data_IF_044387047597
#
_entry.id   IF_044387047597
#
_cell.length_a   1.000
_cell.length_b   1.000
_cell.length_c   1.000
_cell.angle_alpha   90.00
_cell.angle_beta   90.00
_cell.angle_gamma   90.00
#
_symmetry.space_group_name_H-M   'P 1'
#
loop_
_entity.id
_entity.type
_entity.pdbx_description
1 polymer ?
#
# COMPACT_ATOMS: atom_id res chain seq x y z
N UNK A 1 -77.95 38.78 -40.54
CA UNK A 1 -76.61 38.79 -39.91
C UNK A 1 -76.85 37.70 -38.73
N UNK A 2 -75.75 36.86 -39.13
CA UNK A 2 -74.27 36.98 -39.10
C UNK A 2 -74.11 36.02 -37.18
N UNK A 3 -73.72 35.22 -36.62
CA UNK A 3 -72.12 34.21 -37.97
C UNK A 3 -72.40 33.05 -36.82
N UNK A 4 -71.81 32.04 -37.84
CA UNK A 4 -71.20 31.20 -36.87
C UNK A 4 -70.28 31.30 -35.76
N UNK A 5 -69.88 30.76 -34.47
CA UNK A 5 -68.00 30.30 -34.19
C UNK A 5 -68.48 29.47 -33.23
N UNK A 6 -68.17 28.19 -33.22
CA UNK A 6 -67.58 27.18 -32.63
C UNK A 6 -66.27 27.89 -31.65
N UNK A 7 -66.69 28.57 -30.94
CA UNK A 7 -65.27 29.50 -29.53
C UNK A 7 -65.25 28.02 -28.96
N UNK A 8 -63.87 27.23 -29.75
CA UNK A 8 -63.32 25.82 -28.63
C UNK A 8 -62.57 26.68 -27.76
N UNK A 9 -63.08 27.10 -25.97
CA UNK A 9 -62.53 27.74 -25.19
C UNK A 9 -61.61 26.38 -24.59
N UNK A 10 -60.25 26.90 -24.60
CA UNK A 10 -59.26 26.66 -24.46
C UNK A 10 -58.92 25.97 -22.95
N UNK A 11 -58.79 24.22 -22.55
CA UNK A 11 -58.33 23.73 -21.72
C UNK A 11 -57.33 24.42 -21.17
N UNK A 12 -56.88 25.13 -20.26
CA UNK A 12 -56.17 25.41 -19.39
C UNK A 12 -55.63 24.41 -18.99
N UNK A 13 -54.31 24.06 -19.89
CA UNK A 13 -53.14 23.12 -19.20
C UNK A 13 -52.50 23.46 -18.16
N UNK A 14 -52.74 22.86 -17.09
CA UNK A 14 -52.54 23.22 -15.97
C UNK A 14 -51.47 22.43 -15.62
N UNK A 15 -50.27 23.64 -14.98
CA UNK A 15 -48.80 23.54 -15.23
C UNK A 15 -48.40 22.40 -14.44
N UNK A 16 -48.38 21.02 -14.79
CA UNK A 16 -47.76 19.54 -14.64
C UNK A 16 -46.74 20.16 -13.70
N UNK A 17 -46.55 19.86 -12.29
CA UNK A 17 -45.43 20.39 -11.57
C UNK A 17 -44.45 19.40 -11.82
N UNK A 18 -43.17 19.36 -12.06
CA UNK A 18 -42.11 18.33 -12.44
C UNK A 18 -41.74 17.02 -11.78
N UNK A 19 -42.28 16.49 -12.50
CA UNK A 19 -41.96 15.08 -12.66
C UNK A 19 -40.55 14.30 -11.42
N UNK A 20 -40.75 13.82 -10.00
CA UNK A 20 -39.86 13.73 -9.05
C UNK A 20 -38.44 13.10 -9.12
N UNK A 21 -37.10 13.47 -9.41
CA UNK A 21 -36.33 12.54 -9.58
C UNK A 21 -35.94 11.98 -8.81
N UNK A 22 -36.31 11.09 -8.05
CA UNK A 22 -36.07 10.46 -7.34
C UNK A 22 -34.20 9.90 -6.19
N UNK A 23 -33.50 9.73 -7.23
CA UNK A 23 -32.36 9.04 -7.01
C UNK A 23 -31.10 10.12 -6.42
N UNK A 24 -31.46 11.12 -6.23
CA UNK A 24 -30.62 12.40 -4.95
C UNK A 24 -30.64 12.79 -4.22
N UNK A 25 -32.14 12.77 -3.80
CA UNK A 25 -32.55 13.37 -2.60
C UNK A 25 -31.47 13.10 -1.05
N UNK A 26 -31.37 11.13 -1.14
CA UNK A 26 -30.95 10.62 0.15
C UNK A 26 -29.58 10.94 -0.13
N UNK A 27 -29.09 11.12 -0.91
CA UNK A 27 -27.73 11.49 -0.52
C UNK A 27 -26.99 13.23 -0.63
N UNK A 28 -28.89 13.83 -0.87
CA UNK A 28 -28.07 15.49 -0.69
C UNK A 28 -28.43 15.62 0.19
N UNK A 29 -29.45 15.00 1.22
CA UNK A 29 -30.37 15.10 2.93
C UNK A 29 -29.06 14.40 3.40
N UNK A 30 -28.41 13.70 3.28
CA UNK A 30 -27.42 12.91 4.12
C UNK A 30 -25.85 14.05 3.90
N UNK A 31 -25.81 14.58 3.05
CA UNK A 31 -24.54 15.62 3.18
C UNK A 31 -25.21 17.05 3.29
N UNK A 32 -26.62 17.66 3.00
CA UNK A 32 -26.87 19.07 3.83
C UNK A 32 -27.50 18.63 5.61
N UNK A 33 -26.73 17.25 6.30
CA UNK A 33 -27.06 17.09 7.72
C UNK A 33 -28.68 16.79 8.04
N UNK A 34 -29.67 17.25 7.01
CA UNK A 34 -31.09 17.13 7.79
C UNK A 34 -31.43 15.38 8.57
N UNK A 35 -30.36 14.47 8.06
CA UNK A 35 -30.82 13.33 8.61
C UNK A 35 -30.00 13.19 10.17
N UNK A 36 -29.21 14.16 10.10
CA UNK A 36 -28.35 14.30 11.47
C UNK A 36 -29.12 15.26 12.60
N UNK A 37 -30.25 16.17 12.31
CA UNK A 37 -30.96 16.60 12.98
C UNK A 37 -32.06 15.82 12.85
N UNK A 38 -32.32 14.68 12.31
CA UNK A 38 -33.79 13.44 13.40
C UNK A 38 -33.72 13.77 14.66
N UNK A 39 -35.30 13.52 15.31
CA UNK A 39 -34.77 13.27 16.54
C UNK A 39 -34.12 11.99 17.05
N UNK A 40 -34.38 10.62 16.48
CA UNK A 40 -33.93 9.35 16.49
C UNK A 40 -32.33 9.31 16.51
N UNK A 41 -31.97 10.38 15.52
CA UNK A 41 -30.71 10.76 15.53
C UNK A 41 -29.77 11.22 16.50
N UNK A 42 -30.50 12.57 16.55
CA UNK A 42 -30.28 13.84 18.12
C UNK A 42 -30.28 13.14 19.21
N UNK A 43 -30.95 11.70 19.91
CA UNK A 43 -30.96 11.38 20.56
C UNK A 43 -29.34 10.16 20.72
N UNK A 44 -28.88 10.11 20.11
CA UNK A 44 -27.36 9.31 19.88
C UNK A 44 -26.30 9.84 18.95
N UNK A 45 -25.98 11.24 19.17
CA UNK A 45 -25.32 12.20 18.81
C UNK A 45 -23.97 11.49 19.10
N UNK A 46 -23.80 11.46 20.43
CA UNK A 46 -22.51 10.28 21.23
C UNK A 46 -22.06 9.67 20.57
N UNK A 47 -22.94 8.58 20.31
CA UNK A 47 -22.75 7.16 19.59
C UNK A 47 -22.08 7.22 17.90
N UNK A 48 -22.67 8.78 17.31
CA UNK A 48 -22.01 8.61 16.02
C UNK A 48 -20.74 9.99 15.91
N UNK A 49 -20.72 10.19 17.33
CA UNK A 49 -19.17 10.85 17.81
C UNK A 49 -18.31 9.95 17.83
N UNK A 50 -18.86 9.21 18.83
CA UNK A 50 -17.25 7.70 18.79
C UNK A 50 -17.52 7.20 17.10
N UNK A 51 -18.31 6.54 17.09
CA UNK A 51 -18.03 6.02 14.86
C UNK A 51 -17.27 7.16 14.38
N UNK A 52 -17.67 7.73 14.56
CA UNK A 52 -16.71 9.18 13.43
C UNK A 52 -15.23 9.40 13.86
N UNK A 53 -14.74 8.96 15.23
CA UNK A 53 -13.84 8.80 15.86
C UNK A 53 -13.04 7.57 15.50
N UNK A 54 -13.88 6.72 15.54
CA UNK A 54 -13.49 5.63 15.20
C UNK A 54 -12.90 5.32 13.75
N UNK A 55 -13.55 5.65 13.16
CA UNK A 55 -13.52 5.76 11.67
C UNK A 55 -11.83 6.59 10.86
N UNK A 56 -11.54 8.02 12.32
CA UNK A 56 -10.58 8.72 11.97
C UNK A 56 -9.27 8.15 12.25
N UNK A 57 -9.41 6.94 13.74
CA UNK A 57 -8.48 6.56 14.44
C UNK A 57 -7.84 5.36 13.55
N UNK A 58 -8.81 4.79 12.69
CA UNK A 58 -8.81 3.90 11.75
C UNK A 58 -7.93 4.26 10.50
N UNK A 59 -8.60 4.82 9.66
CA UNK A 59 -7.58 5.57 9.25
C UNK A 59 -6.23 5.96 9.21
N UNK A 60 -6.16 6.35 10.82
CA UNK A 60 -4.68 6.94 10.82
C UNK A 60 -4.10 5.60 11.38
N UNK A 61 -4.44 4.30 11.68
CA UNK A 61 -3.43 3.50 12.17
C UNK A 61 -3.59 2.44 10.36
N UNK A 62 -4.26 2.94 9.26
CA UNK A 62 -4.31 2.29 8.09
C UNK A 62 -2.86 3.22 7.51
N UNK A 63 -2.64 4.26 7.21
CA UNK A 63 -1.57 5.21 6.52
C UNK A 63 -0.37 4.52 7.44
N UNK A 64 -0.25 4.14 8.67
CA UNK A 64 1.04 3.65 9.38
C UNK A 64 1.43 1.90 9.29
N UNK A 65 0.37 1.23 9.06
CA UNK A 65 0.39 0.14 8.39
C UNK A 65 1.09 0.10 6.76
N UNK A 66 0.64 1.15 6.17
CA UNK A 66 0.69 1.48 4.59
C UNK A 66 2.62 1.83 4.66
N UNK A 67 2.69 2.61 6.04
CA UNK A 67 4.54 2.69 5.60
C UNK A 67 5.20 1.29 5.93
N UNK A 68 4.83 0.86 7.22
CA UNK A 68 5.02 -0.30 7.74
C UNK A 68 5.54 -1.83 6.40
N UNK A 69 4.68 -1.29 5.87
CA UNK A 69 4.71 -2.71 4.98
C UNK A 69 5.90 -2.80 3.65
N UNK A 70 5.83 -1.12 3.38
CA UNK A 70 6.56 -0.69 2.50
C UNK A 70 8.39 -0.57 2.96
N UNK A 71 8.09 -0.01 4.42
CA UNK A 71 9.61 -0.53 5.19
C UNK A 71 9.76 -1.66 5.28
N UNK A 72 8.98 -2.73 5.18
CA UNK A 72 9.43 -4.11 5.46
C UNK A 72 9.68 -4.76 4.60
N UNK A 73 9.13 -4.85 3.36
CA UNK A 73 9.77 -5.24 1.76
C UNK A 73 11.16 -4.81 1.91
N UNK A 74 11.26 -3.16 2.21
CA UNK A 74 13.02 -2.83 1.28
C UNK A 74 13.57 -3.24 2.68
N UNK A 75 13.36 -3.63 3.69
CA UNK A 75 14.55 -4.28 4.80
C UNK A 75 14.65 -5.86 4.02
N UNK A 76 13.35 -6.68 3.77
CA UNK A 76 13.83 -8.23 3.14
C UNK A 76 14.90 -8.12 1.63
N UNK A 77 14.84 -6.78 1.41
CA UNK A 77 15.47 -6.97 -0.09
C UNK A 77 16.93 -6.99 0.10
N UNK A 78 17.08 -5.30 1.38
CA UNK A 78 18.91 -5.47 2.25
C UNK A 78 18.79 -6.39 3.00
N UNK A 79 18.26 -7.63 3.50
CA UNK A 79 18.65 -8.61 4.27
C UNK A 79 19.07 -10.15 3.20
N UNK A 80 18.28 -9.27 2.00
CA UNK A 80 18.94 -11.02 0.88
C UNK A 80 20.25 -10.17 0.39
N UNK A 81 20.41 -8.78 0.20
CA UNK A 81 21.17 -9.15 -0.59
C UNK A 81 22.63 -8.79 0.70
N UNK A 82 22.54 -8.00 1.50
CA UNK A 82 23.54 -8.40 2.58
C UNK A 82 24.07 -9.98 2.71
N UNK A 83 23.29 -10.73 2.88
CA UNK A 83 23.75 -12.76 2.57
C UNK A 83 24.14 -12.77 1.16
N UNK A 84 23.90 -12.72 0.18
CA UNK A 84 24.47 -12.52 -1.14
C UNK A 84 26.01 -12.00 -1.26
N UNK A 85 25.83 -10.35 -0.72
CA UNK A 85 27.26 -10.07 -0.49
C UNK A 85 28.34 -11.09 0.97
N UNK A 86 27.79 -11.23 1.68
CA UNK A 86 28.22 -12.09 2.63
C UNK A 86 28.81 -13.54 2.31
N UNK A 87 28.06 -14.18 1.23
CA UNK A 87 28.56 -15.70 0.52
C UNK A 87 29.52 -15.44 -0.63
N UNK A 88 28.96 -14.20 -1.02
CA UNK A 88 30.48 -13.74 -1.96
C UNK A 88 31.85 -13.57 -1.39
N UNK A 89 31.73 -12.48 -0.65
CA UNK A 89 33.38 -11.97 0.24
C UNK A 89 33.83 -13.33 0.61
N UNK A 90 32.96 -14.57 1.26
CA UNK A 90 33.09 -15.42 1.67
C UNK A 90 34.12 -16.81 0.74
N UNK A 91 33.59 -16.40 -0.65
CA UNK A 91 33.56 -17.19 -1.56
C UNK A 91 35.12 -16.78 -2.10
N UNK A 92 35.10 -15.42 -2.34
CA UNK A 92 36.29 -15.00 -2.33
C UNK A 92 37.38 -15.05 -2.15
N UNK A 93 37.05 -14.74 -0.37
CA UNK A 93 38.32 -15.40 0.66
C UNK A 93 38.90 -16.95 0.38
N UNK A 94 37.71 -18.06 0.17
CA UNK A 94 37.86 -19.12 0.27
C UNK A 94 39.11 -18.98 -1.43
N UNK A 95 38.57 -18.69 -2.19
CA UNK A 95 39.49 -18.65 -3.56
C UNK A 95 40.65 -18.19 -3.24
N UNK A 96 40.94 -16.95 -2.97
CA UNK A 96 42.55 -16.44 -2.09
C UNK A 96 42.66 -17.59 -1.55
N UNK A 97 42.71 -17.92 -0.67
CA UNK A 97 43.28 -18.80 0.54
C UNK A 97 43.37 -20.16 0.09
N UNK A 98 43.03 -20.75 -1.23
CA UNK A 98 43.42 -21.83 -1.68
C UNK A 98 44.72 -21.74 -1.97
N UNK A 99 45.11 -23.14 -1.29
CA UNK A 99 46.85 -23.62 -2.13
C UNK A 99 47.60 -23.56 -2.77
N UNK A 100 46.62 -23.45 -3.88
CA UNK A 100 47.16 -23.44 -5.04
C UNK A 100 47.10 -21.60 -6.03
N UNK A 101 46.35 -21.19 -5.38
CA UNK A 101 46.49 -19.32 -5.29
C UNK A 101 47.37 -18.66 -4.42
N UNK A 102 47.84 -19.64 -3.07
CA UNK A 102 48.75 -19.14 -2.32
C UNK A 102 50.10 -19.35 -3.12
N UNK A 103 50.44 -20.46 -3.75
CA UNK A 103 51.51 -21.19 -4.20
C UNK A 103 51.35 -19.68 -5.57
N UNK A 104 50.82 -19.84 -6.00
CA UNK A 104 50.95 -18.54 -7.18
C UNK A 104 51.35 -17.52 -6.45
N UNK A 105 50.70 -16.99 -5.98
CA UNK A 105 51.12 -15.89 -5.44
C UNK A 105 52.31 -15.73 -4.64
N UNK A 106 52.97 -16.33 -4.02
CA UNK A 106 54.54 -16.85 -3.22
C UNK A 106 55.28 -16.13 -4.80
N UNK A 107 55.31 -17.49 -5.53
CA UNK A 107 56.10 -17.41 -6.75
C UNK A 107 55.98 -15.67 -7.63
N UNK A 108 54.73 -15.29 -7.23
CA UNK A 108 54.60 -13.68 -8.10
C UNK A 108 55.79 -12.96 -6.88
N UNK A 109 55.33 -13.06 -5.75
CA UNK A 109 56.35 -12.32 -4.91
C UNK A 109 57.83 -12.62 -4.47
N UNK A 110 57.99 -13.28 -5.67
CA UNK A 110 59.72 -14.05 -5.24
C UNK A 110 60.12 -14.88 -3.94
N UNK A 111 58.99 -15.51 -3.15
CA UNK A 111 59.19 -16.42 -2.01
C UNK A 111 59.58 -17.69 -2.21
N UNK A 112 60.43 -17.82 -1.92
CA UNK A 112 61.35 -19.42 -2.36
C UNK A 112 60.32 -20.43 -1.95
N UNK A 113 59.16 -20.39 -1.55
CA UNK A 113 58.00 -21.30 -0.89
C UNK A 113 57.47 -22.39 -2.07
N UNK A 114 57.85 -23.59 -1.75
CA UNK A 114 57.64 -24.14 -2.62
C UNK A 114 55.81 -25.37 -2.08
N UNK A 115 55.33 -25.99 -2.31
CA UNK A 115 54.50 -26.81 -1.70
C UNK A 115 55.08 -28.08 -1.19
N UNK A 116 54.79 -29.04 -0.45
CA UNK A 116 55.02 -30.15 0.60
C UNK A 116 54.53 -31.36 -0.67
N UNK A 117 54.90 -31.97 -1.67
CA UNK A 117 54.34 -33.02 -1.84
C UNK A 117 54.53 -34.51 -1.31
N UNK A 118 55.00 -33.88 0.23
CA UNK A 118 54.89 -35.44 0.74
C UNK A 118 54.22 -35.47 1.73
N UNK A 119 53.48 -36.66 1.66
CA UNK A 119 52.01 -36.53 2.95
C UNK A 119 52.66 -36.15 4.22
N UNK A 120 52.48 -35.70 5.58
CA UNK A 120 52.26 -35.97 6.66
C UNK A 120 52.22 -37.04 7.16
N UNK A 121 53.69 -37.42 8.22
CA UNK A 121 53.50 -38.37 8.84
C UNK A 121 53.44 -38.27 10.45
N UNK A 122 52.72 -39.13 10.77
CA UNK A 122 51.91 -39.25 12.72
C UNK A 122 53.30 -39.35 13.43
N UNK A 123 53.11 -38.07 14.42
CA UNK A 123 54.69 -38.11 15.14
C UNK A 123 54.42 -39.26 16.24
N UNK A 124 55.02 -40.16 16.80
CA UNK A 124 54.51 -41.28 18.07
C UNK A 124 54.55 -40.24 19.41
#
# INVERSE_FOLDING_TARGET
MTTENETVEFIEEKPEKPKEKKSSVGLRDFLTGSVLTSESVSKQLLYILFLAFLAVFYIANRYRYEKLVRNEKNLQIEVRNLRAESITTAAQLMFISKQSEVAKLCEIRGLELKESVVPPKKVK
#
